data_IF_485585247607
#
_entry.id   IF_485585247607
#
_cell.length_a   1.000
_cell.length_b   1.000
_cell.length_c   1.000
_cell.angle_alpha   90.00
_cell.angle_beta   90.00
_cell.angle_gamma   90.00
#
_symmetry.space_group_name_H-M   'P 1'
#
loop_
_entity.id
_entity.type
_entity.pdbx_description
1 polymer ?
#
# COMPACT_ATOMS: atom_id res chain seq x y z
N UNK A 1 7.22 -7.70 2.26
CA UNK A 1 6.57 -9.14 1.97
C UNK A 1 5.51 -8.83 3.17
N UNK A 2 5.27 -9.18 4.24
CA UNK A 2 4.09 -9.20 5.41
C UNK A 2 3.12 -8.05 4.98
N UNK A 3 3.23 -6.91 4.85
CA UNK A 3 2.24 -5.90 4.62
C UNK A 3 2.08 -5.89 3.54
N UNK A 4 2.52 -6.01 2.31
CA UNK A 4 1.58 -6.01 1.06
C UNK A 4 0.83 -7.53 0.91
N UNK A 5 0.82 -8.64 1.98
CA UNK A 5 0.01 -10.05 1.40
C UNK A 5 -0.73 -9.40 2.48
N UNK A 6 -0.87 -8.64 3.72
CA UNK A 6 -2.35 -8.47 4.30
C UNK A 6 -3.02 -7.42 3.58
N UNK A 7 -2.16 -6.69 2.85
CA UNK A 7 -3.38 -5.61 2.39
C UNK A 7 -3.71 -6.62 0.59
N UNK A 8 -3.15 -7.34 0.22
CA UNK A 8 -3.56 -7.79 -0.88
C UNK A 8 -4.80 -8.95 -0.46
N UNK A 9 -4.57 -9.62 0.71
CA UNK A 9 -6.01 -10.47 1.46
C UNK A 9 -7.03 -9.36 2.01
N UNK A 10 -7.03 -8.05 1.84
CA UNK A 10 -8.04 -7.08 2.46
C UNK A 10 -7.97 -6.98 3.78
N UNK A 11 -7.23 -7.32 4.64
CA UNK A 11 -7.35 -7.86 5.92
C UNK A 11 -7.34 -5.94 6.63
N UNK A 12 -7.05 -5.30 6.08
CA UNK A 12 -6.70 -3.88 6.91
C UNK A 12 -8.22 -2.60 6.55
N UNK A 13 -8.31 -3.32 5.14
CA UNK A 13 -9.64 -3.00 4.71
C UNK A 13 -11.08 -3.51 5.40
N UNK A 14 -11.18 -4.33 6.11
CA UNK A 14 -11.70 -5.61 6.59
C UNK A 14 -11.66 -4.98 8.32
N UNK A 15 -10.48 -4.39 8.78
CA UNK A 15 -10.52 -3.88 9.80
C UNK A 15 -10.72 -2.63 9.79
N UNK A 16 -10.84 -1.96 8.72
CA UNK A 16 -11.62 -0.25 8.64
C UNK A 16 -13.08 -0.21 8.77
N UNK A 17 -13.69 -1.23 8.02
CA UNK A 17 -15.46 -1.28 8.11
C UNK A 17 -15.77 -1.81 9.39
N UNK A 18 -15.12 -1.90 10.52
CA UNK A 18 -15.59 -1.56 11.59
C UNK A 18 -15.46 -0.43 12.71
N UNK A 19 -14.67 0.49 11.69
CA UNK A 19 -14.92 2.07 12.11
C UNK A 19 -13.53 2.43 12.92
N UNK A 20 -13.31 3.40 13.13
CA UNK A 20 -12.24 4.15 13.96
C UNK A 20 -11.58 3.26 15.15
N UNK A 21 -12.39 3.19 15.82
CA UNK A 21 -12.53 2.20 17.04
C UNK A 21 -12.42 0.56 17.03
N UNK A 22 -12.67 0.18 15.99
CA UNK A 22 -12.71 -0.80 15.55
C UNK A 22 -12.10 -2.38 15.96
N UNK A 23 -11.76 -3.05 16.38
CA UNK A 23 -10.49 -4.32 16.79
C UNK A 23 -11.65 -6.04 16.50
N UNK A 24 -10.53 -6.36 15.10
CA UNK A 24 -10.69 -8.02 14.94
C UNK A 24 -10.11 -8.66 15.47
N UNK A 25 -10.25 -9.82 15.67
CA UNK A 25 -9.46 -11.03 16.21
C UNK A 25 -9.11 -11.51 14.68
N UNK A 26 -8.16 -12.58 14.22
CA UNK A 26 -7.04 -13.20 13.31
C UNK A 26 -8.72 -14.14 12.91
N UNK A 27 -9.91 -14.32 13.67
CA UNK A 27 -11.05 -15.36 13.68
C UNK A 27 -12.17 -14.34 12.97
N UNK A 28 -12.31 -13.20 13.62
CA UNK A 28 -13.84 -12.32 13.15
C UNK A 28 -13.44 -12.34 11.40
N UNK A 29 -11.90 -11.49 11.71
CA UNK A 29 -11.38 -11.37 10.01
C UNK A 29 -11.00 -12.62 9.14
N UNK A 30 -10.78 -13.65 9.69
CA UNK A 30 -10.89 -14.96 8.21
C UNK A 30 -12.37 -15.16 8.11
N UNK A 31 -13.90 -15.01 9.27
CA UNK A 31 -15.03 -15.55 8.62
C UNK A 31 -15.21 -14.07 7.69
N UNK A 32 -15.21 -12.67 8.07
CA UNK A 32 -14.90 -11.88 7.28
C UNK A 32 -15.10 -12.29 5.89
N UNK A 33 -13.70 -12.25 5.78
CA UNK A 33 -13.04 -12.59 4.39
C UNK A 33 -13.58 -14.21 3.77
N UNK A 34 -14.06 -14.75 4.32
CA UNK A 34 -14.85 -16.27 3.84
C UNK A 34 -13.82 -17.00 3.91
N UNK A 35 -12.90 -16.94 4.32
CA UNK A 35 -11.65 -17.91 4.69
C UNK A 35 -11.96 -19.33 4.85
N UNK A 36 -11.48 -20.15 3.69
CA UNK A 36 -11.89 -21.70 4.30
C UNK A 36 -10.78 -22.36 5.14
N UNK A 37 -9.63 -21.76 5.43
CA UNK A 37 -8.47 -22.24 5.97
C UNK A 37 -8.59 -22.31 7.50
N UNK A 38 -8.98 -23.72 8.12
CA UNK A 38 -8.96 -23.37 9.34
C UNK A 38 -7.58 -22.75 10.37
N UNK A 39 -6.91 -22.84 9.53
CA UNK A 39 -5.45 -22.57 10.26
C UNK A 39 -4.91 -20.39 9.62
N UNK A 40 -6.02 -19.92 9.48
CA UNK A 40 -6.18 -19.21 9.05
C UNK A 40 -5.93 -17.79 9.91
N UNK A 41 -7.11 -18.11 10.90
CA UNK A 41 -6.77 -17.19 12.09
C UNK A 41 -5.51 -16.91 12.90
N UNK A 42 -4.84 -18.33 13.19
CA UNK A 42 -3.54 -18.21 13.82
C UNK A 42 -2.58 -17.64 12.79
N UNK A 43 -1.99 -18.04 11.22
CA UNK A 43 -2.04 -17.32 10.46
C UNK A 43 -1.76 -15.89 10.29
N UNK A 44 -2.80 -15.44 10.57
CA UNK A 44 -3.17 -13.78 10.13
C UNK A 44 -2.56 -13.12 11.68
N UNK A 45 -2.93 -13.89 13.27
CA UNK A 45 -2.24 -13.45 14.41
C UNK A 45 -0.77 -13.22 13.81
N UNK A 46 -0.53 -14.11 13.51
CA UNK A 46 1.02 -14.24 13.42
C UNK A 46 1.64 -12.71 12.36
N UNK A 47 0.96 -12.38 11.57
CA UNK A 47 0.95 -11.28 10.35
C UNK A 47 1.02 -10.08 10.56
N UNK A 48 -0.23 -9.81 11.91
CA UNK A 48 -0.55 -8.75 12.31
C UNK A 48 0.40 -8.20 13.38
N UNK A 49 0.65 -9.46 14.52
CA UNK A 49 1.61 -9.27 15.33
C UNK A 49 2.73 -8.57 14.92
N UNK A 50 3.50 -8.93 13.85
CA UNK A 50 4.96 -8.68 13.23
C UNK A 50 4.23 -6.93 13.15
N UNK A 51 2.90 -6.61 12.01
CA UNK A 51 2.80 -5.13 12.01
C UNK A 51 2.14 -4.21 12.89
N UNK A 52 2.05 -4.74 14.26
CA UNK A 52 1.72 -4.02 15.86
C UNK A 52 3.19 -3.79 16.23
N UNK A 53 3.89 -4.52 15.79
CA UNK A 53 5.80 -4.38 16.54
C UNK A 53 6.08 -3.07 15.54
N UNK A 54 5.67 -2.91 14.94
CA UNK A 54 5.85 -1.69 13.40
C UNK A 54 4.82 -0.58 14.16
N UNK A 55 4.14 -0.63 14.63
CA UNK A 55 2.63 0.44 15.11
C UNK A 55 2.26 0.40 13.56
N UNK A 56 1.81 -0.48 12.64
CA UNK A 56 0.78 -0.02 11.45
C UNK A 56 -0.41 0.06 12.03
N UNK A 57 -0.45 -1.32 13.04
CA UNK A 57 -2.14 -1.73 13.75
C UNK A 57 -1.53 -1.62 15.10
N UNK A 58 -3.09 -1.09 15.98
CA UNK A 58 -2.86 -1.40 17.49
C UNK A 58 -2.80 -2.72 17.46
N UNK A 59 -2.46 -3.97 18.61
CA UNK A 59 -2.91 -4.93 19.31
C UNK A 59 -3.32 -4.50 20.68
N UNK A 60 -4.13 -5.23 21.15
CA UNK A 60 -5.16 -5.20 22.21
C UNK A 60 -5.31 -6.68 22.59
N UNK A 61 -5.85 -7.48 24.04
CA UNK A 61 -5.77 -8.89 24.60
C UNK A 61 -7.93 -8.44 24.19
N UNK A 62 -8.45 -9.34 23.77
CA UNK A 62 -9.97 -9.65 23.60
C UNK A 62 -10.53 -11.50 23.94
N UNK A 63 -11.69 -11.41 23.93
CA UNK A 63 -11.94 -12.82 23.94
C UNK A 63 -12.35 -13.28 22.88
N UNK A 64 -12.28 -14.90 22.28
CA UNK A 64 -13.13 -15.62 21.21
C UNK A 64 -13.58 -16.91 21.83
N UNK A 65 -14.60 -17.26 22.01
CA UNK A 65 -15.38 -18.46 22.15
C UNK A 65 -14.61 -18.60 23.65
N UNK A 66 -14.53 -17.77 24.57
CA UNK A 66 -13.79 -17.93 25.82
C UNK A 66 -12.45 -18.34 25.80
N UNK A 67 -11.80 -18.04 25.19
CA UNK A 67 -10.50 -18.21 24.83
C UNK A 67 -10.25 -16.65 24.88
N UNK A 68 -8.60 -16.34 25.65
CA UNK A 68 -7.91 -15.22 25.11
C UNK A 68 -7.63 -15.18 23.67
N UNK A 69 -7.50 -13.77 23.06
CA UNK A 69 -7.12 -13.44 21.49
C UNK A 69 -6.60 -12.38 21.87
N UNK A 70 -5.91 -11.81 20.46
CA UNK A 70 -5.16 -10.26 19.88
C UNK A 70 -6.14 -9.76 18.96
N UNK A 71 -6.43 -8.46 19.68
CA UNK A 71 -7.89 -8.06 18.77
C UNK A 71 -6.65 -6.78 18.11
N UNK A 72 -6.51 -6.68 16.31
CA UNK A 72 -6.33 -5.64 16.03
C UNK A 72 -6.86 -4.39 15.35
N UNK A 73 -6.49 -3.51 15.78
CA UNK A 73 -7.27 -2.29 15.09
C UNK A 73 -6.35 -1.49 13.85
N UNK A 74 -6.96 -0.41 13.22
CA UNK A 74 -6.06 0.40 12.58
C UNK A 74 -5.42 1.54 12.91
N UNK A 75 -3.71 1.77 12.92
CA UNK A 75 -3.03 3.39 13.44
C UNK A 75 -3.53 4.22 12.12
N UNK A 76 -3.36 5.62 11.93
CA UNK A 76 -3.36 6.14 11.39
C UNK A 76 -2.03 6.09 10.06
N UNK A 77 -1.33 5.70 10.98
CA UNK A 77 0.05 5.11 9.80
C UNK A 77 -0.36 4.34 8.56
N UNK A 78 -1.26 3.20 8.97
CA UNK A 78 -1.70 2.14 7.85
C UNK A 78 -2.07 3.07 6.42
N UNK A 79 -3.20 4.17 6.65
CA UNK A 79 -3.35 4.90 5.67
C UNK A 79 -2.28 5.52 4.60
N UNK A 80 -1.37 5.96 5.37
CA UNK A 80 -0.62 6.71 4.15
C UNK A 80 0.51 5.07 3.40
N UNK A 81 0.82 4.25 3.98
CA UNK A 81 1.67 3.30 3.67
C UNK A 81 0.84 2.15 2.74
N UNK A 82 -0.18 1.96 2.93
CA UNK A 82 -0.78 0.99 1.48
C UNK A 82 -0.56 1.51 -0.17
N UNK A 83 -0.84 3.06 -0.46
CA UNK A 83 -0.95 3.06 -2.09
C UNK A 83 0.72 3.08 -2.38
N UNK A 84 2.11 3.13 -2.09
CA UNK A 84 2.85 2.77 -2.76
C UNK A 84 3.04 1.44 -2.83
N UNK A 85 2.94 -0.02 -1.81
CA UNK A 85 3.49 -0.82 -1.28
C UNK A 85 3.07 -1.99 -2.58
N UNK A 86 2.22 -1.56 -3.42
CA UNK A 86 1.92 -2.76 -4.74
C UNK A 86 2.83 -2.50 -5.57
N UNK A 87 3.20 -1.29 -5.12
CA UNK A 87 3.98 -0.87 -6.74
C UNK A 87 5.81 -1.71 -6.30
N UNK A 88 6.10 -0.80 -4.87
CA UNK A 88 7.80 -1.24 -4.40
C UNK A 88 7.29 -3.22 -4.00
N UNK A 89 6.41 -3.53 -4.22
CA UNK A 89 6.23 -4.58 -4.38
C UNK A 89 6.30 -5.81 -5.13
N UNK A 90 6.29 -5.16 -6.56
CA UNK A 90 5.54 -5.41 -7.60
C UNK A 90 6.85 -6.80 -8.09
N UNK A 91 6.80 -7.48 -8.69
CA UNK A 91 7.74 -8.36 -8.99
C UNK A 91 8.91 -7.79 -10.28
N UNK A 92 7.76 -6.67 -11.13
CA UNK A 92 9.08 -6.19 -11.63
C UNK A 92 10.03 -4.92 -11.03
N UNK A 93 9.96 -4.40 -9.94
CA UNK A 93 10.28 -3.57 -9.40
C UNK A 93 11.05 -3.88 -8.69
N UNK A 94 10.53 -5.39 -7.92
CA UNK A 94 11.69 -5.78 -6.84
C UNK A 94 12.44 -6.62 -7.87
N UNK A 95 12.84 -6.67 -8.74
CA UNK A 95 13.76 -7.66 -9.72
C UNK A 95 15.00 -6.55 -10.05
N UNK A 96 15.01 -5.35 -9.84
CA UNK A 96 15.71 -4.73 -9.77
C UNK A 96 16.71 -4.55 -8.78
N UNK A 97 16.48 -4.92 -7.49
CA UNK A 97 17.43 -5.26 -6.73
C UNK A 97 18.31 -6.40 -6.58
N UNK A 98 18.21 -7.11 -7.77
CA UNK A 98 19.15 -8.32 -7.91
C UNK A 98 20.30 -8.07 -9.04
N UNK A 99 20.21 -6.52 -9.34
CA UNK A 99 21.32 -5.89 -10.05
C UNK A 99 21.90 -4.77 -9.55
N UNK A 100 21.72 -4.56 -7.82
CA UNK A 100 22.03 -3.55 -7.13
C UNK A 100 23.82 -3.54 -7.34
N UNK A 101 23.86 -4.88 -6.51
CA UNK A 101 25.66 -4.85 -6.72
C UNK A 101 26.04 -4.60 -7.87
N UNK A 102 25.35 -5.30 -9.55
CA UNK A 102 26.50 -5.00 -10.80
C UNK A 102 26.18 -3.91 -11.19
N UNK A 103 25.11 -2.68 -10.86
CA UNK A 103 25.45 -1.24 -11.06
C UNK A 103 26.05 -0.58 -10.35
N UNK A 104 26.18 -0.75 -8.94
CA UNK A 104 27.22 -0.42 -8.19
C UNK A 104 29.19 -0.74 -8.67
N UNK A 105 28.98 -1.78 -9.45
CA UNK A 105 30.37 -2.09 -9.87
C UNK A 105 31.09 -1.71 -10.77
N UNK A 106 29.43 -1.98 -11.58
CA UNK A 106 29.91 -1.77 -13.63
C UNK A 106 29.05 -0.43 -13.63
N UNK A 107 28.58 -0.03 -12.93
CA UNK A 107 27.20 1.17 -13.46
C UNK A 107 26.02 1.07 -14.22
N UNK A 108 25.46 2.03 -14.34
CA UNK A 108 23.78 2.15 -15.03
C UNK A 108 22.66 2.03 -13.79
N UNK A 109 22.03 1.88 -13.91
CA UNK A 109 20.57 1.59 -13.36
C UNK A 109 19.99 0.05 -13.30
N UNK A 110 19.61 -0.11 -11.71
CA UNK A 110 19.77 -1.62 -11.89
C UNK A 110 18.27 -2.16 -12.38
N UNK A 111 17.06 -0.98 -12.67
CA UNK A 111 15.72 -1.26 -13.34
C UNK A 111 16.18 -1.92 -15.16
N UNK A 112 16.88 -0.62 -15.72
CA UNK A 112 17.11 -0.80 -16.86
C UNK A 112 18.11 -2.15 -17.51
N UNK A 113 18.49 -2.33 -16.18
CA UNK A 113 19.60 -3.47 -16.84
C UNK A 113 18.98 -4.92 -16.52
N UNK A 114 17.92 -4.99 -15.62
CA UNK A 114 16.88 -6.55 -15.79
C UNK A 114 16.13 -5.80 -16.91
N UNK A 115 15.79 -5.16 -17.21
CA UNK A 115 14.04 -4.90 -17.86
C UNK A 115 15.05 -4.29 -19.49
N UNK A 116 16.05 -3.38 -19.85
CA UNK A 116 16.31 -3.27 -21.11
C UNK A 116 15.88 -1.76 -21.69
N UNK A 117 14.89 -1.55 -20.65
CA UNK A 117 14.18 -0.11 -20.50
C UNK A 117 14.08 0.93 -19.46
N UNK A 118 13.79 2.23 -19.64
CA UNK A 118 14.15 3.21 -17.87
C UNK A 118 12.32 2.77 -17.61
N UNK A 119 12.66 3.10 -16.64
CA UNK A 119 11.14 2.73 -15.49
C UNK A 119 9.77 3.30 -15.86
N UNK A 120 10.11 4.75 -16.32
CA UNK A 120 8.62 5.13 -17.13
C UNK A 120 8.53 4.57 -18.69
N UNK A 121 9.38 4.39 -19.19
CA UNK A 121 9.38 3.93 -20.56
C UNK A 121 8.44 2.50 -20.23
N UNK A 122 8.90 1.48 -19.41
CA UNK A 122 8.51 -0.11 -19.37
C UNK A 122 7.20 -0.41 -19.23
N UNK A 123 6.29 0.94 -18.49
CA UNK A 123 4.98 0.82 -18.50
C UNK A 123 3.91 0.67 -19.78
N UNK A 124 4.47 1.10 -20.81
CA UNK A 124 3.88 1.26 -22.15
C UNK A 124 4.28 -0.37 -22.79
N UNK A 125 5.24 -1.46 -22.13
CA UNK A 125 5.52 -2.96 -22.30
C UNK A 125 4.78 -3.72 -22.00
N UNK A 126 4.21 -3.88 -20.47
CA UNK A 126 3.80 -3.90 -20.21
C UNK A 126 1.96 -3.69 -19.13
N UNK A 127 1.37 -3.90 -19.23
CA UNK A 127 -0.01 -3.25 -19.41
C UNK A 127 -0.35 -3.51 -18.03
N UNK A 128 -0.51 -4.62 -17.40
CA UNK A 128 -0.57 -4.41 -15.82
C UNK A 128 0.40 -4.25 -14.82
N UNK A 129 1.47 -4.05 -14.96
CA UNK A 129 2.31 -3.27 -14.47
C UNK A 129 1.95 -1.70 -14.64
N UNK A 130 1.91 -1.36 -15.51
CA UNK A 130 1.41 -0.27 -16.27
C UNK A 130 0.27 0.72 -15.13
N UNK A 131 -0.66 -0.74 -14.91
CA UNK A 131 -2.04 -0.74 -13.79
C UNK A 131 -1.64 -0.45 -12.67
N UNK A 132 -0.60 -1.10 -12.39
CA UNK A 132 0.51 -1.18 -10.91
C UNK A 132 0.58 0.37 -11.02
N UNK A 133 1.11 0.79 -11.42
CA UNK A 133 2.31 1.89 -11.42
C UNK A 133 1.25 2.96 -11.04
N UNK A 134 0.13 3.26 -12.10
CA UNK A 134 -0.61 4.05 -12.21
C UNK A 134 -1.86 4.29 -11.03
N UNK A 135 -1.98 3.00 -10.52
CA UNK A 135 -2.61 2.89 -9.20
C UNK A 135 -1.90 3.43 -7.99
N UNK A 136 -0.84 3.03 -8.15
CA UNK A 136 -0.06 3.66 -6.90
C UNK A 136 0.07 5.36 -7.10
N UNK A 137 0.49 5.58 -8.13
CA UNK A 137 0.73 7.39 -8.26
C UNK A 137 -0.70 7.75 -8.00
N UNK A 138 -2.25 7.62 -8.71
CA UNK A 138 -3.25 8.26 -8.68
C UNK A 138 -3.04 8.06 -6.79
N UNK A 139 -3.57 7.57 -5.58
CA UNK A 139 -3.78 7.50 -4.70
C UNK A 139 -2.65 8.17 -3.93
N UNK A 140 -1.66 7.77 -3.98
CA UNK A 140 -0.50 8.46 -3.36
C UNK A 140 -0.89 9.85 -3.59
N UNK A 141 -0.68 10.90 -5.08
CA UNK A 141 -1.12 12.21 -4.83
C UNK A 141 -2.54 12.55 -4.65
N UNK A 142 -3.41 11.67 -4.93
CA UNK A 142 -4.49 11.76 -4.31
C UNK A 142 -4.49 12.04 -2.46
N UNK A 143 -3.94 11.61 -1.75
CA UNK A 143 -3.39 11.77 -0.09
C UNK A 143 -2.95 12.84 0.05
N UNK A 144 -1.65 13.12 -0.77
CA UNK A 144 -1.25 14.50 -0.32
C UNK A 144 -1.33 15.83 -0.82
N UNK A 145 -2.47 15.27 -2.26
CA UNK A 145 -2.77 16.92 -2.44
C UNK A 145 -4.03 17.11 -1.52
N UNK A 146 -4.27 16.37 -1.46
CA UNK A 146 -5.47 16.37 -0.23
C UNK A 146 -5.02 17.56 0.95
N UNK A 147 -3.94 17.13 1.32
CA UNK A 147 -3.58 17.72 2.44
C UNK A 147 -2.61 19.17 2.31
N UNK A 148 -1.88 19.36 1.01
CA UNK A 148 -1.37 20.19 0.37
C UNK A 148 -2.98 21.29 -0.15
N UNK A 149 -3.63 21.23 -0.42
CA UNK A 149 -5.17 21.55 -0.47
C UNK A 149 -5.23 22.77 0.99
N UNK A 150 -4.98 21.79 2.00
CA UNK A 150 -5.85 22.79 3.25
C UNK A 150 -5.06 23.73 3.34
N UNK A 151 -3.80 23.76 2.97
CA UNK A 151 -2.48 25.07 3.58
C UNK A 151 -1.99 25.96 2.71
N UNK A 152 -2.19 25.14 1.33
CA UNK A 152 -1.41 26.14 0.38
C UNK A 152 -2.79 26.50 -0.55
N UNK A 153 -1.99 27.97 -1.08
CA UNK A 153 -3.91 28.84 -1.62
C UNK A 153 -2.85 29.51 -3.11
N UNK A 154 -1.54 28.78 -2.87
CA UNK A 154 -0.94 29.23 -4.53
C UNK A 154 -1.69 29.44 -5.66
N UNK A 155 -2.76 28.49 -5.43
CA UNK A 155 -3.62 28.10 -7.02
C UNK A 155 -5.03 28.80 -7.07
N UNK A 156 -5.31 29.23 -6.06
CA UNK A 156 -6.89 30.46 -5.17
C UNK A 156 -7.10 31.22 -6.78
N UNK A 157 -5.77 32.06 -7.62
CA UNK A 157 -6.32 32.95 -8.30
C UNK A 157 -5.35 32.66 -9.40
N UNK A 158 -5.44 30.88 -10.21
CA UNK A 158 -4.70 31.10 -11.52
C UNK A 158 -5.56 30.53 -12.22
N UNK A 159 -5.64 31.39 -13.77
CA UNK A 159 -6.55 30.69 -14.88
C UNK A 159 -6.20 29.76 -15.44
N UNK A 160 -4.73 29.55 -15.11
CA UNK A 160 -4.38 28.03 -15.51
C UNK A 160 -3.43 27.15 -14.82
N UNK A 161 -3.34 26.19 -14.61
CA UNK A 161 -2.33 24.98 -14.24
C UNK A 161 -1.73 24.16 -14.93
N UNK A 162 -0.64 23.60 -15.75
CA UNK A 162 -0.49 22.67 -16.14
C UNK A 162 0.44 21.73 -15.54
N UNK A 163 -0.05 20.31 -15.12
CA UNK A 163 0.62 19.51 -14.57
C UNK A 163 1.34 19.05 -15.62
N UNK A 164 2.72 19.09 -15.76
CA UNK A 164 3.80 18.36 -16.15
C UNK A 164 3.91 17.11 -15.86
N UNK A 165 3.53 16.19 -16.36
CA UNK A 165 3.82 14.68 -15.97
C UNK A 165 3.01 13.78 -14.72
N UNK A 166 1.88 15.02 -14.96
CA UNK A 166 0.34 14.38 -14.30
C UNK A 166 -0.27 13.24 -14.26
N UNK A 167 0.16 12.07 -14.99
CA UNK A 167 -0.06 10.63 -15.35
C UNK A 167 -1.54 10.93 -15.48
N UNK A 168 -2.67 9.95 -14.76
CA UNK A 168 -4.23 9.98 -15.32
C UNK A 168 -4.69 11.28 -14.71
N UNK A 169 -4.29 12.41 -14.88
CA UNK A 169 -4.65 13.84 -14.38
C UNK A 169 -5.86 13.96 -12.95
N UNK A 170 -5.08 13.37 -11.64
CA UNK A 170 -5.79 13.23 -10.82
C UNK A 170 -5.66 14.11 -9.52
N UNK A 171 -3.86 14.95 -10.20
CA UNK A 171 -3.22 15.70 -8.63
C UNK A 171 -4.69 16.92 -8.56
N UNK A 172 -5.01 17.82 -9.78
CA UNK A 172 -5.43 18.76 -9.55
C UNK A 172 -7.21 17.88 -10.09
N UNK A 173 -8.45 18.12 -9.53
CA UNK A 173 -9.31 18.31 -9.76
C UNK A 173 -10.46 19.72 -9.12
N UNK A 174 -9.76 20.80 -9.81
CA UNK A 174 -10.16 21.90 -9.60
C UNK A 174 -12.12 21.86 -8.98
N UNK A 175 -12.06 22.77 -8.07
CA UNK A 175 -13.83 22.95 -7.77
C UNK A 175 -14.62 22.63 -9.10
#
# INVERSE_FOLDING_TARGET
MVLVNIIKLKVLETIAEVGPNGRLSGHDIASRLSILNPDAPDMLDRMLRLLARHSIVTCSEGVHESRPVRMYGLTPVAKYLIPLMHLLQDKVFIQSWFELDDAVVKGGVPFDKVHGVHAFEYPSLDARFNEVFNKAMVNYTTIIMKEVLKTYRGFDNLERVVDVGGGLGTTYKGP
#
